data_IF_446495176009
#
_entry.id   IF_446495176009
#
_cell.length_a   1.000
_cell.length_b   1.000
_cell.length_c   1.000
_cell.angle_alpha   90.00
_cell.angle_beta   90.00
_cell.angle_gamma   90.00
#
_symmetry.space_group_name_H-M   'P 1'
#
loop_
_entity.id
_entity.type
_entity.pdbx_description
1 polymer ?
#
# COMPACT_ATOMS: atom_id res chain seq x y z
N UNK A 1 -14.62 -10.63 14.06
CA UNK A 1 -13.99 -10.23 15.56
C UNK A 1 -13.92 -9.13 15.98
N UNK A 2 -13.76 -8.62 17.20
CA UNK A 2 -12.86 -7.59 17.25
C UNK A 2 -12.34 -7.86 18.76
N UNK A 3 -11.33 -7.75 18.94
CA UNK A 3 -10.35 -7.47 20.40
C UNK A 3 -9.99 -6.17 20.81
N UNK A 4 -10.07 -6.02 21.62
CA UNK A 4 -9.48 -4.80 22.37
C UNK A 4 -8.14 -4.90 23.04
N UNK A 5 -7.17 -3.95 22.46
CA UNK A 5 -6.14 -4.15 23.62
C UNK A 5 -5.55 -2.83 23.73
N UNK A 6 -4.71 -2.74 25.00
CA UNK A 6 -5.07 -1.16 25.75
C UNK A 6 -2.98 -1.55 24.61
N UNK A 7 -2.91 0.19 24.24
CA UNK A 7 -1.72 -0.08 23.45
C UNK A 7 -0.14 0.30 24.46
N UNK A 8 0.67 -0.84 24.66
CA UNK A 8 2.02 -0.35 24.69
C UNK A 8 2.69 0.50 23.79
N UNK A 9 3.72 1.77 24.98
CA UNK A 9 4.53 2.75 23.98
C UNK A 9 5.36 1.73 23.75
N UNK A 10 6.13 1.71 22.62
CA UNK A 10 7.23 1.28 22.11
C UNK A 10 7.94 2.83 21.59
N UNK A 11 9.02 3.18 21.82
CA UNK A 11 9.56 4.02 21.12
C UNK A 11 10.27 3.66 20.05
N UNK A 12 10.03 3.95 18.72
CA UNK A 12 10.92 3.85 17.72
C UNK A 12 11.69 4.95 17.29
N UNK A 13 12.96 5.25 17.28
CA UNK A 13 13.71 6.40 17.00
C UNK A 13 14.12 6.38 15.56
N UNK A 14 13.38 7.06 14.36
CA UNK A 14 13.52 7.06 12.92
C UNK A 14 13.89 7.77 12.22
N UNK A 15 14.78 8.15 12.44
CA UNK A 15 15.56 9.69 11.20
C UNK A 15 15.89 9.05 10.04
N UNK A 16 14.70 9.90 9.10
CA UNK A 16 15.15 9.07 7.86
C UNK A 16 15.16 10.88 6.87
N UNK A 17 16.03 10.42 6.11
CA UNK A 17 16.64 11.63 5.04
C UNK A 17 15.54 11.51 3.97
N UNK A 18 15.50 13.04 4.03
CA UNK A 18 14.76 13.82 3.00
C UNK A 18 15.22 13.48 1.67
N UNK A 19 15.39 12.73 0.70
CA UNK A 19 15.75 12.14 -0.59
C UNK A 19 15.09 12.73 -1.21
N UNK A 20 16.17 14.24 -1.91
CA UNK A 20 15.31 14.88 -3.17
C UNK A 20 15.02 13.98 -4.41
N UNK A 21 14.16 13.16 -4.58
CA UNK A 21 14.03 12.88 -5.61
C UNK A 21 13.50 13.36 -7.13
N UNK A 22 14.39 13.31 -7.77
CA UNK A 22 14.31 13.17 -9.52
C UNK A 22 12.79 13.92 -10.05
N UNK A 23 12.35 14.68 -11.17
CA UNK A 23 11.18 14.86 -11.42
C UNK A 23 10.48 13.53 -12.03
N UNK A 24 11.10 12.78 -13.07
CA UNK A 24 10.89 11.89 -13.18
C UNK A 24 10.48 10.55 -12.42
N UNK A 25 11.94 10.17 -11.29
CA UNK A 25 11.13 9.60 -10.23
C UNK A 25 9.97 9.78 -9.82
N UNK A 26 9.44 11.25 -9.18
CA UNK A 26 8.30 11.66 -8.50
C UNK A 26 7.05 10.86 -9.68
N UNK A 27 7.17 11.39 -11.02
CA UNK A 27 6.30 11.20 -11.95
C UNK A 27 5.84 9.45 -12.19
N UNK A 28 6.79 8.89 -11.93
CA UNK A 28 6.89 7.36 -11.78
C UNK A 28 5.86 6.84 -10.73
N UNK A 29 6.35 7.50 -9.19
CA UNK A 29 5.74 6.95 -8.35
C UNK A 29 4.35 7.40 -8.45
N UNK A 30 3.51 8.70 -9.35
CA UNK A 30 2.46 9.21 -9.11
C UNK A 30 1.26 7.98 -10.37
N UNK A 31 2.07 7.46 -11.28
CA UNK A 31 1.46 7.04 -12.16
C UNK A 31 1.45 5.21 -11.58
N UNK A 32 2.25 4.84 -11.19
CA UNK A 32 2.55 3.24 -10.18
C UNK A 32 0.91 3.50 -9.47
N UNK A 33 1.08 4.75 -8.64
CA UNK A 33 -0.11 4.67 -7.74
C UNK A 33 -1.20 4.43 -8.19
N UNK A 34 -1.60 5.51 -9.45
CA UNK A 34 -2.41 5.58 -9.88
C UNK A 34 -3.09 3.82 -11.00
N UNK A 35 -1.83 3.19 -11.21
CA UNK A 35 -2.31 2.50 -12.12
C UNK A 35 -2.87 0.86 -10.63
N UNK A 36 -1.91 0.70 -9.72
CA UNK A 36 -2.59 0.03 -8.27
C UNK A 36 -3.66 0.56 -7.94
N UNK A 37 -4.24 1.69 -7.35
CA UNK A 37 -5.28 2.49 -7.11
C UNK A 37 -6.12 2.44 -8.45
N UNK A 38 -6.50 1.96 -9.50
CA UNK A 38 -7.55 1.85 -10.52
C UNK A 38 -7.03 -0.11 -10.57
N UNK A 39 -6.60 -1.02 -9.92
CA UNK A 39 -6.54 -2.40 -9.98
C UNK A 39 -6.49 -2.65 -11.72
N UNK A 40 -4.94 -2.17 -12.12
CA UNK A 40 -4.23 -2.38 -13.42
C UNK A 40 -2.93 -3.04 -13.31
N UNK A 41 -2.55 -4.25 -14.45
CA UNK A 41 -1.79 -4.37 -14.20
C UNK A 41 -0.23 -3.50 -14.16
N UNK A 42 0.62 -4.11 -14.15
CA UNK A 42 2.24 -3.39 -13.72
C UNK A 42 2.94 -3.34 -14.98
N UNK A 43 2.45 -3.81 -16.25
CA UNK A 43 2.15 -3.61 -17.54
C UNK A 43 1.65 -2.44 -18.32
N UNK A 44 0.74 -1.94 -17.37
CA UNK A 44 0.04 -1.10 -18.07
C UNK A 44 1.08 0.15 -18.23
N UNK A 45 2.25 0.17 -17.09
CA UNK A 45 3.16 1.12 -17.10
C UNK A 45 3.93 1.39 -18.76
N UNK A 46 4.10 0.37 -19.03
CA UNK A 46 4.72 0.50 -20.49
C UNK A 46 4.03 0.86 -21.37
N UNK A 47 3.12 0.59 -21.74
CA UNK A 47 1.46 1.09 -22.45
C UNK A 47 1.43 2.61 -22.16
N UNK A 48 0.99 2.82 -20.62
CA UNK A 48 1.42 4.57 -20.78
C UNK A 48 2.51 5.33 -21.09
N UNK A 49 3.48 4.77 -21.01
CA UNK A 49 4.59 5.55 -21.15
C UNK A 49 4.67 5.61 -22.75
N UNK A 50 4.60 4.66 -23.58
CA UNK A 50 4.32 4.28 -25.08
C UNK A 50 3.43 5.28 -25.26
N UNK A 51 1.87 5.75 -24.91
CA UNK A 51 1.23 6.70 -25.73
C UNK A 51 1.47 7.59 -24.90
N UNK A 52 2.05 8.21 -24.30
CA UNK A 52 2.51 9.48 -24.09
C UNK A 52 3.73 9.95 -24.81
N UNK A 53 4.27 9.11 -25.40
CA UNK A 53 5.52 9.34 -26.15
C UNK A 53 4.76 9.88 -27.41
N UNK A 54 3.70 8.73 -28.38
CA UNK A 54 3.63 9.44 -29.14
C UNK A 54 2.65 10.63 -29.37
N UNK A 55 1.72 10.73 -27.76
CA UNK A 55 1.33 12.46 -28.01
C UNK A 55 2.10 13.12 -28.05
N UNK A 56 3.52 13.24 -26.89
CA UNK A 56 4.36 14.17 -27.27
C UNK A 56 5.04 14.46 -28.45
N UNK A 57 5.40 13.48 -29.49
CA UNK A 57 5.50 13.61 -30.78
C UNK A 57 4.92 14.51 -31.28
N UNK A 58 3.16 14.23 -31.41
CA UNK A 58 2.47 15.00 -32.01
C UNK A 58 1.84 16.83 -31.85
N UNK A 59 2.46 16.50 -30.16
CA UNK A 59 1.61 18.07 -29.56
C UNK A 59 2.68 18.75 -28.85
N UNK A 60 3.78 18.32 -28.37
CA UNK A 60 5.02 19.00 -27.78
C UNK A 60 6.34 18.18 -27.90
N UNK A 61 6.68 18.06 -29.34
CA UNK A 61 8.09 17.36 -29.71
C UNK A 61 8.90 17.72 -28.60
N UNK A 62 9.38 18.92 -28.80
CA UNK A 62 10.37 19.62 -27.78
C UNK A 62 10.18 19.01 -26.06
N UNK A 63 9.33 17.89 -25.22
CA UNK A 63 9.07 17.92 -24.43
C UNK A 63 9.61 16.17 -24.20
N UNK A 64 9.35 15.72 -25.38
CA UNK A 64 9.27 14.48 -25.91
C UNK A 64 10.36 13.94 -25.01
N UNK A 65 11.60 14.13 -24.93
CA UNK A 65 13.16 13.26 -23.66
C UNK A 65 12.39 13.08 -22.83
N UNK A 66 11.52 14.58 -21.74
CA UNK A 66 11.13 14.42 -20.75
C UNK A 66 10.38 13.21 -20.46
N UNK A 67 9.78 12.72 -21.15
CA UNK A 67 8.77 11.02 -21.04
C UNK A 67 10.11 10.30 -21.13
N UNK A 68 10.54 10.19 -22.13
CA UNK A 68 11.28 8.78 -22.60
C UNK A 68 12.60 8.66 -21.56
N UNK A 69 12.64 9.61 -20.59
CA UNK A 69 13.50 9.69 -19.36
C UNK A 69 13.14 8.97 -18.14
N UNK A 70 11.79 8.93 -18.08
CA UNK A 70 10.39 8.37 -17.22
C UNK A 70 10.20 7.03 -17.26
N UNK A 71 10.90 6.20 -16.15
CA UNK A 71 11.35 4.76 -15.85
C UNK A 71 9.69 3.85 -15.33
N UNK A 72 9.37 3.26 -16.04
CA UNK A 72 7.87 2.87 -16.14
C UNK A 72 7.27 1.39 -16.75
N UNK A 73 8.98 0.97 -16.51
CA UNK A 73 8.80 -0.86 -16.92
C UNK A 73 8.11 -1.14 -15.98
N UNK A 74 7.96 -2.86 -15.98
CA UNK A 74 7.16 -3.16 -15.35
C UNK A 74 7.55 -3.81 -14.09
N UNK A 75 8.63 -3.88 -14.16
CA UNK A 75 9.62 -4.02 -12.70
C UNK A 75 9.68 -2.66 -11.94
N UNK A 76 9.57 -1.55 -12.59
CA UNK A 76 9.91 -0.33 -11.71
C UNK A 76 8.70 -0.15 -11.09
N UNK A 77 6.79 -0.27 -11.90
CA UNK A 77 5.84 0.08 -11.26
C UNK A 77 5.90 -1.12 -10.40
N UNK A 78 6.10 -1.98 -10.29
CA UNK A 78 6.30 -2.91 -9.37
C UNK A 78 6.78 -2.41 -7.91
N UNK A 79 8.11 -2.24 -8.40
CA UNK A 79 8.99 -1.46 -7.24
C UNK A 79 8.68 -0.50 -6.40
N UNK A 80 8.19 0.33 -7.63
CA UNK A 80 7.28 1.73 -7.10
C UNK A 80 5.95 1.87 -6.31
N UNK A 81 5.01 0.67 -6.54
CA UNK A 81 4.15 0.30 -5.41
C UNK A 81 4.54 -0.44 -4.34
N UNK A 82 5.59 -1.62 -4.12
CA UNK A 82 6.16 -1.95 -3.05
C UNK A 82 6.68 -0.50 -2.37
N UNK A 83 6.90 0.36 -2.59
CA UNK A 83 7.76 1.66 -1.99
C UNK A 83 6.54 2.15 -1.32
N UNK A 84 5.73 2.52 -2.32
CA UNK A 84 4.29 3.05 -1.42
C UNK A 84 3.58 2.21 0.17
N UNK A 85 3.53 1.10 -0.49
CA UNK A 85 3.09 -0.14 0.29
C UNK A 85 3.78 0.13 1.56
N UNK A 86 4.84 -0.24 1.72
CA UNK A 86 6.27 -0.13 2.99
C UNK A 86 5.67 1.73 3.55
N UNK A 87 5.63 2.63 2.81
CA UNK A 87 5.67 4.00 3.08
C UNK A 87 4.82 4.13 4.13
N UNK A 88 3.35 3.50 3.50
CA UNK A 88 2.07 3.36 3.92
C UNK A 88 1.95 2.46 5.57
N UNK A 89 3.01 1.20 5.45
CA UNK A 89 3.15 0.65 6.32
C UNK A 89 3.53 1.42 7.69
N UNK A 90 4.76 2.24 7.40
CA UNK A 90 5.55 2.92 7.94
C UNK A 90 4.45 4.06 9.25
N UNK A 91 3.62 4.61 8.06
CA UNK A 91 3.01 5.59 8.31
C UNK A 91 2.14 5.18 9.30
N UNK A 92 1.44 3.74 9.41
CA UNK A 92 0.50 3.44 10.37
C UNK A 92 1.22 2.93 10.93
N UNK A 93 2.19 2.61 11.33
CA UNK A 93 3.27 1.97 12.52
C UNK A 93 3.33 3.35 13.50
N UNK A 94 4.07 4.20 12.65
CA UNK A 94 4.48 5.70 13.79
C UNK A 94 2.97 6.15 14.15
N UNK A 95 1.68 6.38 13.06
CA UNK A 95 0.51 6.75 14.48
C UNK A 95 0.23 5.98 15.32
N UNK A 96 0.31 4.06 15.33
CA UNK A 96 -0.22 3.05 16.33
C UNK A 96 0.89 3.12 17.42
N UNK A 97 1.74 3.94 17.20
CA UNK A 97 2.34 4.49 18.49
C UNK A 97 1.97 5.17 19.43
N UNK A 98 0.77 6.33 19.07
CA UNK A 98 0.34 7.29 19.87
C UNK A 98 -1.05 6.92 20.08
N UNK A 99 -1.66 5.69 19.80
CA UNK A 99 -2.77 5.16 20.12
C UNK A 99 -2.95 4.62 21.38
N UNK A 100 -4.54 5.26 22.10
CA UNK A 100 -4.58 5.06 23.75
C UNK A 100 -4.85 3.41 23.74
N UNK A 101 -6.34 3.60 22.70
CA UNK A 101 -6.93 2.04 22.29
C UNK A 101 -6.17 1.80 21.20
N UNK A 102 -6.75 0.31 20.45
CA UNK A 102 -6.64 0.16 19.31
C UNK A 102 -8.07 -1.24 19.17
N UNK A 103 -7.98 -1.58 18.31
CA UNK A 103 -8.60 -2.80 18.40
C UNK A 103 -8.51 -3.40 16.87
N UNK A 104 -8.34 -4.39 16.68
CA UNK A 104 -8.73 -5.42 15.12
C UNK A 104 -9.81 -5.27 14.84
N UNK A 105 -9.83 -5.47 13.79
CA UNK A 105 -11.55 -5.66 13.02
C UNK A 105 -11.10 -6.85 11.87
N UNK A 106 -11.42 -8.32 11.72
CA UNK A 106 -10.90 -8.79 10.94
C UNK A 106 -12.70 -8.88 10.04
N UNK A 107 -12.33 -9.01 8.31
CA UNK A 107 -13.83 -8.88 7.89
C UNK A 107 -13.11 -10.01 6.71
N UNK A 108 -13.79 -11.05 6.13
CA UNK A 108 -13.50 -11.55 4.76
C UNK A 108 -13.91 -11.39 3.94
N UNK A 109 -13.40 -11.13 2.70
CA UNK A 109 -13.19 -10.84 1.18
C UNK A 109 -13.32 -11.80 0.76
N UNK A 110 -13.71 -11.70 -0.87
CA UNK A 110 -13.30 -12.61 -1.59
C UNK A 110 -12.84 -12.00 -2.93
N UNK A 111 -11.73 -13.06 -3.52
CA UNK A 111 -11.35 -12.34 -4.97
C UNK A 111 -12.15 -12.56 -5.96
N UNK A 112 -11.41 -12.41 -7.43
CA UNK A 112 -12.74 -12.51 -8.46
C UNK A 112 -12.52 -14.41 -8.80
N UNK A 113 -11.99 -15.04 -7.82
CA UNK A 113 -11.98 -16.63 -8.30
C UNK A 113 -12.52 -17.56 -6.95
N UNK A 114 -13.00 -16.62 -6.11
CA UNK A 114 -14.51 -17.02 -4.93
C UNK A 114 -12.96 -17.29 -3.83
N UNK A 115 -11.66 -17.14 -3.96
CA UNK A 115 -10.80 -17.11 -2.60
C UNK A 115 -10.73 -16.41 -1.59
N UNK A 116 -11.04 -16.76 -0.60
CA UNK A 116 -11.32 -15.95 0.60
C UNK A 116 -10.04 -15.15 0.98
N UNK A 117 -10.12 -14.27 1.43
CA UNK A 117 -9.00 -13.12 1.59
C UNK A 117 -9.51 -12.18 2.69
N UNK A 118 -8.81 -12.67 4.13
CA UNK A 118 -9.34 -12.00 5.72
C UNK A 118 -8.55 -10.45 4.73
N UNK A 119 -9.27 -9.41 5.49
CA UNK A 119 -8.86 -8.15 5.72
C UNK A 119 -9.09 -7.86 7.30
N UNK A 120 -7.94 -7.49 7.60
CA UNK A 120 -7.39 -6.82 9.19
C UNK A 120 -7.29 -5.31 9.24
N UNK A 121 -8.47 -4.68 9.88
CA UNK A 121 -8.11 -3.46 9.80
C UNK A 121 -7.94 -2.64 10.95
N UNK A 122 -7.37 -2.19 11.49
CA UNK A 122 -6.57 -1.69 13.13
C UNK A 122 -7.65 -0.55 13.04
N UNK A 123 -8.00 -0.24 14.34
CA UNK A 123 -9.09 1.32 14.97
C UNK A 123 -8.45 1.60 15.79
N UNK A 124 -7.72 2.92 15.40
CA UNK A 124 -6.59 2.93 16.98
C UNK A 124 -7.71 4.41 17.53
N UNK A 125 -7.64 4.57 18.57
CA UNK A 125 -7.80 5.85 19.14
C UNK A 125 -7.28 6.53 20.40
N UNK A 126 -6.75 8.38 19.49
CA UNK A 126 -6.33 8.80 20.59
C UNK A 126 -7.11 9.34 21.53
N UNK A 127 -6.40 10.22 22.55
CA UNK A 127 -6.87 10.88 24.03
C UNK A 127 -7.83 12.30 23.54
N UNK A 128 -7.54 12.62 22.23
CA UNK A 128 -8.20 13.78 21.89
C UNK A 128 -9.69 13.42 20.98
N UNK A 129 -9.59 12.25 21.32
CA UNK A 129 -11.08 11.10 20.93
C UNK A 129 -10.83 11.06 18.75
N UNK A 130 -9.37 11.16 18.17
CA UNK A 130 -9.67 11.02 17.25
C UNK A 130 -9.15 9.36 17.07
N UNK A 131 -10.14 8.64 15.96
CA UNK A 131 -10.16 8.01 15.39
C UNK A 131 -9.82 7.74 14.26
N UNK A 132 -8.81 6.87 13.68
CA UNK A 132 -7.99 6.07 12.81
C UNK A 132 -8.56 4.79 12.48
N UNK A 133 -9.10 4.57 10.97
CA UNK A 133 -9.12 2.87 10.82
C UNK A 133 -8.23 3.05 9.31
N UNK A 134 -7.66 2.16 9.35
CA UNK A 134 -6.61 1.29 8.41
C UNK A 134 -6.78 0.02 7.72
N UNK A 135 -6.10 -0.41 6.69
CA UNK A 135 -6.20 -1.37 6.53
C UNK A 135 -4.67 -1.72 7.02
N UNK A 136 -4.37 -3.20 8.09
CA UNK A 136 -3.11 -3.29 8.05
C UNK A 136 -2.41 -4.43 7.32
N UNK A 137 -3.21 -5.47 7.33
CA UNK A 137 -3.32 -6.50 5.83
C UNK A 137 -3.86 -7.38 5.31
N UNK A 138 -3.66 -7.91 4.32
CA UNK A 138 -4.75 -8.66 3.78
C UNK A 138 -3.83 -9.87 3.25
N UNK A 139 -4.04 -11.36 3.60
CA UNK A 139 -3.56 -12.19 2.76
C UNK A 139 -4.77 -13.28 2.32
N UNK A 140 -4.18 -14.04 1.32
CA UNK A 140 -5.36 -15.32 0.45
C UNK A 140 -4.66 -16.41 1.04
N UNK A 141 -5.73 -17.14 1.69
CA UNK A 141 -6.15 -18.21 2.11
C UNK A 141 -6.66 -19.45 1.21
N UNK A 142 -5.51 -20.02 1.06
CA UNK A 142 -6.00 -21.41 0.46
C UNK A 142 -6.50 -22.28 1.04
N UNK A 143 -7.47 -23.13 1.08
CA UNK A 143 -8.13 -24.11 1.47
C UNK A 143 -9.68 -24.16 2.31
N UNK A 144 -9.54 -24.20 3.52
CA UNK A 144 -11.06 -23.93 3.91
C UNK A 144 -10.78 -22.66 4.85
N UNK A 145 -12.21 -22.15 4.97
CA UNK A 145 -12.34 -20.83 5.73
C UNK A 145 -12.84 -20.87 7.44
N UNK A 146 -12.20 -22.35 7.95
CA UNK A 146 -12.89 -21.88 9.20
C UNK A 146 -12.26 -20.53 10.08
N UNK A 147 -12.94 -20.34 11.39
CA UNK A 147 -12.69 -19.39 12.44
C UNK A 147 -11.23 -19.64 13.12
N UNK A 148 -10.83 -21.10 13.24
CA UNK A 148 -9.23 -21.52 13.45
C UNK A 148 -8.47 -21.18 12.43
N UNK A 149 -8.56 -21.34 11.45
CA UNK A 149 -7.58 -20.92 10.29
C UNK A 149 -7.44 -19.54 9.93
N UNK A 150 -8.26 -19.06 10.29
CA UNK A 150 -8.36 -17.23 10.36
C UNK A 150 -7.57 -17.13 11.19
N UNK A 151 -7.79 -17.79 12.82
CA UNK A 151 -7.34 -17.14 13.50
C UNK A 151 -5.31 -17.54 13.24
N UNK A 152 -5.42 -18.68 13.24
CA UNK A 152 -3.91 -19.38 12.82
C UNK A 152 -3.16 -18.17 12.32
N UNK A 153 -3.48 -18.08 11.06
CA UNK A 153 -2.99 -17.12 10.13
C UNK A 153 -3.12 -15.95 10.41
N UNK A 154 -3.56 -15.23 11.35
CA UNK A 154 -3.37 -13.99 12.18
C UNK A 154 -2.43 -14.45 13.09
N UNK A 155 -2.22 -15.15 14.26
CA UNK A 155 -1.47 -15.12 14.81
C UNK A 155 -0.15 -15.49 14.27
N UNK A 156 0.13 -16.22 13.64
CA UNK A 156 1.43 -16.58 13.00
C UNK A 156 2.33 -15.63 12.66
N UNK A 157 1.55 -14.27 11.77
CA UNK A 157 1.99 -13.14 11.48
C UNK A 157 2.84 -12.27 12.52
N UNK A 158 2.18 -12.16 13.40
CA UNK A 158 2.10 -11.21 14.70
C UNK A 158 2.55 -11.44 15.88
N UNK A 159 3.75 -12.80 16.21
CA UNK A 159 4.02 -13.47 16.99
C UNK A 159 5.85 -13.35 16.40
#
# INVERSE_FOLDING_TARGET
MCVYVRARTAKSDACWLALKMSAHAKTSYVISHKIARNSKPFSDGEFIKERLLDSAELICPEEKEAFENMPLSRRTVMRRIGGIERNLELQLQHRAVNFDFFSLALDESCDVRDTAQPLIFVHGTTTDFKITEELAATQSMKGTTTDNDLFTEVWTRWD
#
